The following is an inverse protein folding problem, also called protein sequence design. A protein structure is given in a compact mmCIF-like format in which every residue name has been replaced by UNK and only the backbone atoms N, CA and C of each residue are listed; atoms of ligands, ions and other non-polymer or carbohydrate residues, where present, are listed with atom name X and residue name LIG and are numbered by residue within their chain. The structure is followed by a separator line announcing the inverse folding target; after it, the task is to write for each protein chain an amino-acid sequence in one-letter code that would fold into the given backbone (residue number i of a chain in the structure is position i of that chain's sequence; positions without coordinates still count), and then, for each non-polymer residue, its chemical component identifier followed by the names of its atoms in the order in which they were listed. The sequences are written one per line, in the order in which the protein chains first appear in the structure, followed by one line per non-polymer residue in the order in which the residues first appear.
data_IF_460694226743
#
_entry.id   IF_460694226743
#
_cell.length_a   1.000
_cell.length_b   1.000
_cell.length_c   1.000
_cell.angle_alpha   90.00
_cell.angle_beta   90.00
_cell.angle_gamma   90.00
#
_symmetry.space_group_name_H-M   'P 1'
#
loop_
_entity.id
_entity.type
_entity.pdbx_description
1 polymer ?
#
# COMPACT_ATOMS: atom_id res chain seq x y z
N UNK A 1 5.67 1.93 -15.22
CA UNK A 1 6.22 3.25 -14.35
C UNK A 1 6.17 2.18 -12.62
N UNK A 2 7.40 1.69 -12.36
CA UNK A 2 7.68 1.16 -11.09
C UNK A 2 7.06 2.57 -10.20
N UNK A 3 5.91 2.04 -9.67
CA UNK A 3 5.80 2.65 -8.48
C UNK A 3 6.76 3.03 -6.73
N UNK A 4 7.03 4.01 -6.59
CA UNK A 4 8.22 4.05 -5.51
C UNK A 4 7.14 3.65 -4.12
N UNK A 5 7.74 3.87 -2.88
CA UNK A 5 6.53 3.42 -2.10
C UNK A 5 6.24 4.78 -1.33
N UNK A 6 6.73 5.56 -1.74
CA UNK A 6 6.21 7.19 -1.77
C UNK A 6 4.77 7.45 -2.61
N UNK A 7 4.56 6.69 -3.76
CA UNK A 7 3.46 6.41 -4.09
C UNK A 7 2.07 6.19 -3.56
N UNK A 8 2.68 4.98 -3.14
CA UNK A 8 1.33 3.97 -2.38
C UNK A 8 1.10 4.53 -1.11
N UNK A 9 2.37 5.40 -0.40
CA UNK A 9 2.04 6.61 0.93
C UNK A 9 1.13 7.04 0.38
N UNK A 10 1.28 8.28 -0.45
CA UNK A 10 0.23 8.73 -1.06
C UNK A 10 -0.98 8.80 -1.81
N UNK A 11 -1.28 7.61 -2.44
CA UNK A 11 -2.34 7.15 -2.39
C UNK A 11 -3.31 6.92 -1.47
N UNK A 12 -2.31 5.63 0.04
CA UNK A 12 -3.27 5.63 0.94
C UNK A 12 -3.69 6.73 1.74
N UNK A 13 -2.75 8.26 1.77
CA UNK A 13 -3.70 9.15 2.38
C UNK A 13 -4.75 9.46 1.51
N UNK A 14 -4.69 9.78 0.09
CA UNK A 14 -5.68 10.45 -0.77
C UNK A 14 -6.65 9.37 -0.12
N UNK A 15 -6.94 8.11 -0.67
CA UNK A 15 -8.09 7.43 -0.54
C UNK A 15 -8.79 7.61 0.78
N UNK A 16 -7.94 7.42 2.46
CA UNK A 16 -8.35 7.59 3.29
C UNK A 16 -9.79 8.74 3.65
N UNK A 17 -8.60 9.99 3.04
CA UNK A 17 -8.98 11.38 3.20
C UNK A 17 -9.65 11.90 2.18
N UNK A 18 -10.55 10.89 1.24
CA UNK A 18 -11.42 11.41 0.62
C UNK A 18 -12.96 11.30 0.92
N UNK A 19 -13.55 12.38 1.52
CA UNK A 19 -14.80 11.96 1.51
C UNK A 19 -15.94 11.82 0.56
N UNK A 20 -15.44 12.21 -0.97
CA UNK A 20 -16.27 11.72 -2.31
C UNK A 20 -16.13 10.14 -2.07
N UNK A 21 -15.68 9.13 -1.57
CA UNK A 21 -15.72 7.50 -1.61
C UNK A 21 -16.90 6.94 -0.57
N UNK A 22 -17.59 6.31 -1.15
CA UNK A 22 -18.06 5.20 -0.15
C UNK A 22 -16.65 4.33 0.31
N UNK A 23 -17.27 3.66 1.45
CA UNK A 23 -16.49 3.01 2.43
C UNK A 23 -16.02 1.76 1.35
N UNK A 24 -16.70 0.85 0.74
CA UNK A 24 -16.67 0.30 -0.19
C UNK A 24 -15.65 0.28 -1.32
N UNK A 25 -16.20 1.70 -2.17
CA UNK A 25 -15.00 1.88 -2.95
C UNK A 25 -13.59 2.50 -2.50
N UNK A 26 -13.24 2.99 -1.20
CA UNK A 26 -12.36 3.06 -0.45
C UNK A 26 -11.52 1.77 -0.07
N UNK A 27 -12.14 0.76 0.24
CA UNK A 27 -11.68 -0.91 0.38
C UNK A 27 -10.95 -1.46 -0.77
N UNK A 28 -11.89 -1.39 -2.06
CA UNK A 28 -11.34 -1.63 -3.06
C UNK A 28 -10.37 -0.79 -3.69
N UNK A 29 -10.12 0.13 -3.51
CA UNK A 29 -8.87 1.08 -3.88
C UNK A 29 -7.65 0.31 -2.79
N UNK A 30 -7.97 0.58 -1.97
CA UNK A 30 -6.53 0.05 -0.60
C UNK A 30 -6.38 -1.25 -1.00
N UNK A 31 -6.79 -2.49 -1.49
CA UNK A 31 -6.71 -3.10 -2.10
C UNK A 31 -5.64 -3.58 -3.11
N UNK A 32 -5.80 -2.81 -4.02
CA UNK A 32 -5.16 -2.27 -5.31
C UNK A 32 -3.85 -2.07 -5.07
N UNK A 33 -3.91 -0.69 -3.89
CA UNK A 33 -2.22 -0.29 -3.57
C UNK A 33 -1.64 -1.16 -2.55
N UNK A 34 -2.59 -2.41 -1.53
CA UNK A 34 -1.81 -3.29 -1.57
C UNK A 34 -1.24 -4.48 -2.05
N UNK A 35 -1.66 -4.91 -3.22
CA UNK A 35 -1.48 -5.85 -4.67
C UNK A 35 -0.15 -4.72 -5.30
N UNK A 36 -0.23 -3.81 -5.34
CA UNK A 36 1.32 -2.78 -5.64
C UNK A 36 1.98 -2.95 -5.15
N UNK A 37 1.98 -2.88 -3.37
CA UNK A 37 3.10 -3.14 -2.87
C UNK A 37 3.68 -4.34 -2.54
N UNK A 38 2.44 -5.63 -3.04
CA UNK A 38 3.79 -6.89 -2.70
C UNK A 38 3.82 -7.51 -3.94
N UNK A 39 3.71 -6.90 -4.86
CA UNK A 39 4.28 -6.87 -7.03
C UNK A 39 5.61 -6.48 -6.47
N UNK A 40 5.79 -4.97 -5.94
CA UNK A 40 6.94 -4.35 -6.13
C UNK A 40 8.05 -4.45 -5.18
N UNK A 41 6.97 -4.69 -4.00
CA UNK A 41 8.73 -4.74 -2.13
C UNK A 41 8.41 -6.32 -1.98
N UNK A 42 7.38 -7.05 -2.45
CA UNK A 42 7.53 -9.04 -1.65
C UNK A 42 7.70 -9.56 -3.04
N UNK A 43 7.38 -9.31 -3.97
CA UNK A 43 7.76 -9.86 -5.71
C UNK A 43 9.10 -10.63 -5.85
N UNK A 44 9.76 -9.63 -5.35
CA UNK A 44 11.29 -10.14 -5.97
C UNK A 44 12.18 -10.70 -4.56
N UNK A 45 12.92 -11.75 -4.53
CA UNK A 45 13.68 -12.31 -3.52
C UNK A 45 15.02 -12.29 -3.45
N UNK A 46 15.88 -10.80 -3.66
CA UNK A 46 16.80 -10.65 -4.23
C UNK A 46 17.25 -9.32 -2.64
N UNK A 47 17.81 -10.24 -1.97
CA UNK A 47 18.18 -9.56 -0.31
C UNK A 47 19.65 -8.74 -0.31
N UNK A 48 19.17 -7.61 -0.90
CA UNK A 48 20.29 -6.89 -0.94
C UNK A 48 19.97 -5.70 0.05
N UNK A 49 20.59 -4.98 0.69
CA UNK A 49 20.80 -4.52 2.48
C UNK A 49 19.67 -3.11 2.10
N UNK A 50 20.00 -2.79 1.08
CA UNK A 50 18.78 -1.46 0.56
C UNK A 50 17.73 -1.50 0.26
N UNK A 51 17.43 -3.03 -0.38
CA UNK A 51 15.86 -3.37 -0.55
C UNK A 51 15.30 -3.92 1.03
N UNK A 52 16.32 -4.28 1.70
CA UNK A 52 15.25 -5.20 3.26
C UNK A 52 14.64 -3.83 3.83
N UNK A 53 15.52 -2.36 4.03
CA UNK A 53 15.20 -1.18 4.57
C UNK A 53 13.85 -0.96 3.58
N UNK A 54 13.52 -0.99 2.45
CA UNK A 54 12.64 -0.78 1.78
C UNK A 54 11.33 -1.78 2.11
N UNK A 55 11.68 -3.18 2.48
CA UNK A 55 10.78 -4.26 2.19
C UNK A 55 10.10 -3.99 3.76
N UNK A 56 11.00 -3.45 4.73
CA UNK A 56 10.39 -3.02 6.19
C UNK A 56 9.03 -1.96 5.91
N UNK A 57 9.55 -1.05 5.48
CA UNK A 57 8.71 0.44 5.44
C UNK A 57 7.60 -0.38 4.97
N UNK A 58 7.56 -0.97 3.60
CA UNK A 58 6.30 -1.56 2.96
C UNK A 58 5.78 -2.29 3.74
N UNK A 59 6.61 -3.53 4.65
CA UNK A 59 5.86 -4.06 5.91
C UNK A 59 4.79 -3.16 6.36
N UNK A 60 5.07 -2.47 6.70
CA UNK A 60 4.49 -1.23 8.11
C UNK A 60 3.41 -0.59 6.87
N UNK A 61 3.70 -0.36 6.22
CA UNK A 61 2.67 0.45 5.25
C UNK A 61 1.47 -0.40 4.86
N UNK A 62 1.68 -2.11 4.81
CA UNK A 62 0.80 -3.03 4.10
C UNK A 62 -0.14 -3.27 5.29
N UNK A 63 0.27 -3.22 6.55
CA UNK A 63 -0.08 -3.34 7.36
C UNK A 63 -1.05 -2.42 8.21
N UNK A 64 -0.98 -1.19 7.83
CA UNK A 64 -1.40 0.39 8.07
C UNK A 64 -2.85 -0.24 7.13
N UNK A 65 -2.65 -0.01 5.88
CA UNK A 65 -3.43 -0.01 5.09
C UNK A 65 -4.38 -1.19 5.07
N UNK A 66 -4.17 -2.30 5.58
CA UNK A 66 -4.62 -4.02 5.91
C UNK A 66 -5.56 -3.48 7.12
N UNK A 67 -5.10 -3.15 8.10
CA UNK A 67 -6.04 -2.35 9.65
C UNK A 67 -7.07 -1.07 9.04
N UNK A 68 -7.02 -0.33 8.49
CA UNK A 68 -7.57 0.51 7.71
C UNK A 68 -9.14 0.21 6.56
N UNK A 69 -9.58 -0.91 6.65
CA UNK A 69 -10.44 -1.79 6.38
C UNK A 69 -12.14 -1.29 6.90
N UNK A 70 -12.55 -0.57 6.30
CA UNK A 70 -13.83 -0.55 6.63
C UNK A 70 -15.31 -0.93 6.35
N UNK A 71 -16.22 -0.96 7.60
CA UNK A 71 -17.49 -1.68 7.06
C UNK A 71 -18.23 -1.30 5.82
N UNK A 72 -18.44 -1.91 4.88
CA UNK A 72 -19.16 -1.75 4.11
C UNK A 72 -20.73 -3.02 3.63
#
# INVERSE_FOLDING_TARGET
MIGTLGDSQANYKAIIQSEKLSNCRKNDLLRNVLTDIEIVFFGTHDKEQDLIQQQEEAKQLYNDISMNFLAC
#
